data_IF_978012436977
#
_entry.id   IF_978012436977
#
_cell.length_a   1.000
_cell.length_b   1.000
_cell.length_c   1.000
_cell.angle_alpha   90.00
_cell.angle_beta   90.00
_cell.angle_gamma   90.00
#
_symmetry.space_group_name_H-M   'P 1'
#
loop_
_entity.id
_entity.type
_entity.pdbx_description
1 polymer ?
#
# COMPACT_ATOMS: atom_id res chain seq x y z
N UNK A 1 16.95 -20.83 -14.26
CA UNK A 1 16.55 -20.05 -12.12
C UNK A 1 17.60 -21.12 -11.67
N UNK A 2 18.28 -20.81 -10.89
CA UNK A 2 18.98 -21.70 -9.97
C UNK A 2 18.41 -22.39 -9.16
N UNK A 3 17.11 -22.04 -8.47
CA UNK A 3 16.36 -22.59 -7.36
C UNK A 3 15.36 -23.72 -8.38
N UNK A 4 15.07 -23.80 -9.55
CA UNK A 4 14.33 -24.79 -10.05
C UNK A 4 14.95 -25.75 -10.60
N UNK A 5 16.66 -25.42 -10.69
CA UNK A 5 17.51 -26.59 -10.44
C UNK A 5 18.22 -27.11 -9.84
N UNK A 6 17.86 -26.85 -8.23
CA UNK A 6 18.63 -26.97 -6.70
C UNK A 6 17.62 -27.27 -6.12
N UNK A 7 16.51 -27.95 -5.51
CA UNK A 7 15.44 -27.58 -4.55
C UNK A 7 15.84 -27.25 -3.00
N UNK A 8 15.89 -26.15 -2.60
CA UNK A 8 16.51 -25.77 -1.29
C UNK A 8 15.78 -26.87 -0.19
N UNK A 9 16.77 -27.22 0.45
CA UNK A 9 16.14 -28.14 1.73
C UNK A 9 15.44 -27.48 3.41
N UNK A 10 15.91 -26.39 2.65
CA UNK A 10 15.15 -25.26 3.75
C UNK A 10 13.46 -25.25 3.81
N UNK A 11 12.86 -25.12 5.29
CA UNK A 11 11.76 -25.33 5.78
C UNK A 11 11.30 -23.58 5.53
N UNK A 12 12.23 -22.64 5.56
CA UNK A 12 11.61 -21.17 5.66
C UNK A 12 12.61 -20.65 5.19
N UNK A 13 12.51 -19.57 4.27
CA UNK A 13 13.50 -18.57 3.53
C UNK A 13 12.97 -17.15 3.36
N UNK A 14 13.80 -15.82 3.37
CA UNK A 14 13.14 -14.90 3.01
C UNK A 14 13.99 -14.45 1.76
N UNK A 15 13.65 -13.59 0.69
CA UNK A 15 13.74 -13.53 -0.52
C UNK A 15 13.27 -11.63 -0.69
N UNK A 16 14.25 -10.66 -1.63
CA UNK A 16 14.07 -9.38 -2.01
C UNK A 16 14.18 -9.30 -3.46
N UNK A 17 13.22 -8.30 -4.04
CA UNK A 17 13.21 -8.31 -5.64
C UNK A 17 14.48 -6.66 -5.29
N UNK A 18 15.03 -5.94 -4.37
CA UNK A 18 15.28 -4.80 -4.29
C UNK A 18 14.68 -3.52 -4.80
N UNK A 19 14.23 -2.80 -4.78
CA UNK A 19 14.42 -1.28 -5.63
C UNK A 19 15.85 -0.42 -5.20
N UNK A 20 16.93 0.15 -5.72
CA UNK A 20 17.67 0.72 -4.98
C UNK A 20 17.57 2.16 -4.79
N UNK A 21 17.32 2.25 -3.25
CA UNK A 21 16.98 4.01 -2.69
C UNK A 21 18.85 4.30 -2.07
N UNK A 22 19.40 3.10 -1.68
CA UNK A 22 20.59 3.59 -1.11
C UNK A 22 21.60 2.65 -1.49
N UNK A 23 22.75 3.27 -2.01
CA UNK A 23 24.41 2.58 -2.39
C UNK A 23 23.49 1.81 -4.05
N UNK A 24 24.81 1.53 -4.97
CA UNK A 24 24.79 1.10 -6.24
C UNK A 24 24.11 -0.62 -6.32
N UNK A 25 23.65 -0.44 -7.63
CA UNK A 25 22.90 -1.51 -7.82
C UNK A 25 24.02 -2.52 -7.88
N UNK A 26 24.75 -3.03 -6.71
CA UNK A 26 25.42 -4.19 -6.91
C UNK A 26 25.11 -5.35 -5.76
N UNK A 27 25.72 -6.66 -6.56
CA UNK A 27 25.60 -7.67 -5.34
C UNK A 27 25.87 -7.85 -4.14
N UNK A 28 26.80 -6.81 -3.62
CA UNK A 28 27.05 -6.70 -1.80
C UNK A 28 25.73 -5.60 -1.51
N UNK A 29 25.20 -4.84 -2.31
CA UNK A 29 24.15 -4.36 -1.62
C UNK A 29 22.97 -4.74 -1.80
N UNK A 30 22.70 -6.14 -2.91
CA UNK A 30 21.47 -6.80 -2.83
C UNK A 30 20.73 -6.90 -1.51
N UNK A 31 19.38 -7.55 -1.35
CA UNK A 31 19.23 -7.69 0.05
C UNK A 31 19.25 -9.38 -0.54
N UNK A 32 18.79 -10.71 0.94
CA UNK A 32 19.02 -10.46 2.35
C UNK A 32 20.85 -9.61 2.98
N UNK A 33 20.55 -8.84 3.64
CA UNK A 33 21.56 -8.62 4.25
C UNK A 33 22.51 -9.91 6.03
N UNK A 34 23.30 -9.78 5.98
CA UNK A 34 23.84 -10.76 7.38
C UNK A 34 24.93 -9.65 8.30
N UNK A 35 24.47 -10.49 9.62
CA UNK A 35 25.37 -9.86 10.51
C UNK A 35 26.70 -10.51 10.35
N UNK A 36 27.62 -10.11 10.90
CA UNK A 36 29.16 -10.18 10.84
C UNK A 36 29.43 -11.73 11.17
N UNK A 37 28.18 -12.72 11.93
CA UNK A 37 28.97 -14.28 11.55
C UNK A 37 28.22 -14.86 10.61
N UNK A 38 27.22 -14.16 9.68
CA UNK A 38 26.12 -14.49 8.98
C UNK A 38 24.78 -15.53 9.42
N UNK A 39 24.75 -15.38 10.71
CA UNK A 39 23.35 -16.05 11.49
C UNK A 39 22.45 -15.64 10.94
N UNK A 40 22.86 -14.18 11.56
CA UNK A 40 21.63 -13.68 10.99
C UNK A 40 21.31 -12.91 9.85
N UNK A 41 19.92 -12.98 8.96
CA UNK A 41 19.69 -12.65 8.04
C UNK A 41 18.68 -11.98 8.17
N UNK A 42 18.65 -10.57 7.11
CA UNK A 42 17.14 -9.73 7.08
C UNK A 42 17.10 -8.85 5.62
N UNK A 43 15.81 -8.81 5.41
CA UNK A 43 15.39 -7.87 4.58
C UNK A 43 14.46 -7.02 5.16
N UNK A 44 14.63 -5.65 4.43
CA UNK A 44 14.58 -4.46 4.94
C UNK A 44 13.94 -3.56 3.70
N UNK A 45 12.56 -3.19 3.57
CA UNK A 45 11.98 -1.86 2.62
C UNK A 45 11.84 -0.73 3.80
N UNK A 46 12.35 0.62 3.32
CA UNK A 46 12.50 1.16 4.18
C UNK A 46 13.85 2.34 3.56
N UNK A 47 13.60 3.36 4.98
CA UNK A 47 14.96 4.48 4.84
C UNK A 47 15.32 4.20 6.21
N UNK A 48 16.71 4.05 6.35
CA UNK A 48 17.28 4.34 7.77
C UNK A 48 17.88 6.02 7.83
N UNK A 49 16.72 6.72 8.79
CA UNK A 49 17.28 8.04 8.87
C UNK A 49 18.69 8.39 10.02
N UNK A 50 18.26 7.68 11.06
CA UNK A 50 19.90 7.57 11.56
C UNK A 50 21.11 6.39 11.19
N UNK A 51 21.27 6.40 9.79
CA UNK A 51 21.77 5.27 9.71
C UNK A 51 23.80 5.75 10.28
N UNK A 52 23.90 7.15 9.63
CA UNK A 52 25.63 7.45 9.78
C UNK A 52 25.50 7.23 11.66
N UNK A 53 24.68 7.77 12.69
CA UNK A 53 25.23 7.75 14.29
C UNK A 53 25.60 6.01 14.32
N UNK A 54 24.79 5.37 13.90
CA UNK A 54 24.32 3.88 14.32
C UNK A 54 25.59 2.62 13.40
N UNK A 55 25.77 3.21 12.67
CA UNK A 55 27.12 2.86 11.84
C UNK A 55 28.39 3.16 12.70
N UNK A 56 28.55 4.23 12.84
CA UNK A 56 29.54 4.79 13.69
C UNK A 56 29.34 4.02 15.45
N UNK A 57 28.49 4.02 15.43
CA UNK A 57 27.86 3.38 16.91
C UNK A 57 28.74 1.94 16.89
N UNK A 58 28.14 1.37 15.98
CA UNK A 58 28.14 -0.08 15.79
C UNK A 58 29.88 -0.58 15.44
N UNK A 59 30.29 0.05 14.55
CA UNK A 59 31.72 -0.20 14.06
C UNK A 59 32.73 0.43 15.43
N UNK A 60 32.55 1.17 16.39
CA UNK A 60 33.45 1.19 17.59
C UNK A 60 32.96 0.02 18.07
N UNK A 61 32.28 -0.38 18.44
CA UNK A 61 32.07 -1.95 18.84
C UNK A 61 32.42 -3.47 17.85
N UNK A 62 33.17 -3.09 16.76
CA UNK A 62 33.70 -3.88 16.09
C UNK A 62 32.98 -4.68 15.00
N UNK A 63 31.87 -4.28 15.02
CA UNK A 63 31.36 -4.91 13.76
C UNK A 63 31.48 -4.23 12.40
N UNK A 64 31.64 -5.18 11.37
CA UNK A 64 32.17 -5.14 10.24
C UNK A 64 31.22 -5.05 8.84
N UNK A 65 31.19 -3.94 8.38
CA UNK A 65 30.02 -4.19 7.05
C UNK A 65 30.53 -3.99 6.10
N UNK A 66 29.73 -4.99 5.35
CA UNK A 66 30.16 -5.58 3.79
C UNK A 66 29.53 -4.87 2.94
N UNK A 67 28.29 -3.84 2.73
CA UNK A 67 28.02 -3.06 2.05
C UNK A 67 27.46 -1.23 2.35
N UNK A 68 27.28 -1.05 1.29
CA UNK A 68 26.91 0.59 1.14
C UNK A 68 25.67 0.63 1.95
N UNK A 69 24.51 0.19 2.16
CA UNK A 69 23.45 -0.14 2.04
C UNK A 69 23.01 0.88 3.52
N UNK A 70 21.87 1.13 3.70
CA UNK A 70 21.43 1.43 5.38
C UNK A 70 21.12 0.31 6.30
N UNK A 71 20.74 -1.11 5.48
CA UNK A 71 19.75 -2.21 5.81
C UNK A 71 20.95 -3.08 6.58
N UNK A 72 22.10 -3.01 6.29
CA UNK A 72 22.94 -4.21 7.00
C UNK A 72 23.21 -3.71 8.58
N UNK A 73 22.71 -2.23 8.55
CA UNK A 73 22.59 -1.86 10.02
C UNK A 73 21.75 -2.76 10.92
N UNK A 74 20.55 -2.94 10.53
CA UNK A 74 19.69 -3.74 11.39
C UNK A 74 20.25 -5.17 11.76
N UNK A 75 21.04 -6.03 10.89
CA UNK A 75 22.07 -7.26 11.31
C UNK A 75 22.57 -7.04 12.14
N UNK A 76 23.46 -6.25 12.26
CA UNK A 76 24.27 -5.17 12.94
C UNK A 76 23.74 -4.72 14.68
N UNK A 77 22.59 -4.46 14.37
CA UNK A 77 21.74 -4.57 16.00
C UNK A 77 21.35 -5.17 16.20
N UNK A 78 20.61 -6.04 15.81
CA UNK A 78 19.91 -7.37 16.40
C UNK A 78 20.79 -8.31 16.56
N UNK A 79 22.38 -8.43 16.20
CA UNK A 79 23.49 -9.12 16.61
C UNK A 79 24.17 -8.53 18.24
N UNK A 80 24.15 -7.57 17.87
CA UNK A 80 24.73 -6.26 19.24
C UNK A 80 23.83 -6.74 20.68
N UNK A 81 22.00 -6.49 20.61
CA UNK A 81 20.91 -7.47 21.23
C UNK A 81 21.52 -8.77 21.56
N UNK A 82 21.29 -9.46 20.86
CA UNK A 82 21.78 -11.27 20.92
C UNK A 82 22.68 -11.24 21.50
N UNK A 83 24.16 -10.35 21.14
CA UNK A 83 25.64 -10.45 21.48
C UNK A 83 25.30 -10.53 23.30
N UNK A 84 24.15 -9.25 23.64
CA UNK A 84 23.97 -8.61 24.75
C UNK A 84 22.64 -9.53 25.70
N UNK A 85 22.39 -10.70 25.48
CA UNK A 85 21.88 -11.57 26.00
C UNK A 85 20.43 -12.13 25.80
N UNK A 86 19.57 -11.14 24.80
CA UNK A 86 18.27 -11.15 24.13
C UNK A 86 17.83 -12.20 23.71
N UNK A 87 16.90 -12.53 23.62
CA UNK A 87 16.00 -13.30 22.78
C UNK A 87 16.25 -12.66 21.60
N UNK A 88 16.25 -13.81 20.40
CA UNK A 88 15.91 -13.45 18.87
C UNK A 88 14.60 -11.92 18.58
N UNK A 89 13.87 -12.90 19.20
CA UNK A 89 12.19 -11.78 19.01
C UNK A 89 12.62 -10.48 19.86
N UNK A 90 12.83 -10.35 20.49
CA UNK A 90 13.48 -9.13 21.51
C UNK A 90 14.52 -8.12 21.09
N UNK A 91 15.55 -8.93 20.17
CA UNK A 91 16.05 -8.54 19.88
C UNK A 91 15.72 -7.68 18.43
N UNK A 92 15.43 -8.16 18.06
CA UNK A 92 14.59 -7.39 16.86
C UNK A 92 13.34 -6.32 17.31
N UNK A 93 12.68 -6.63 18.30
CA UNK A 93 11.83 -5.33 18.95
C UNK A 93 13.00 -4.22 19.38
N UNK A 94 13.61 -4.91 19.95
CA UNK A 94 14.73 -3.32 20.42
C UNK A 94 15.94 -3.00 18.81
N UNK A 95 15.96 -3.65 18.32
CA UNK A 95 16.47 -3.06 16.76
C UNK A 95 15.30 -1.98 16.62
N UNK A 96 14.11 -2.39 16.28
CA UNK A 96 13.28 -1.08 15.73
C UNK A 96 12.96 -0.37 16.63
N UNK A 97 13.03 -0.33 18.07
CA UNK A 97 12.64 1.17 18.81
C UNK A 97 14.32 2.13 18.59
N UNK A 98 15.19 1.64 18.15
CA UNK A 98 16.25 1.91 17.89
C UNK A 98 15.90 2.97 16.18
N UNK A 99 15.48 2.59 15.04
CA UNK A 99 15.39 2.80 13.90
C UNK A 99 14.70 4.09 14.05
N UNK A 100 15.22 4.94 13.32
CA UNK A 100 14.32 6.36 12.93
C UNK A 100 14.21 6.41 11.28
N UNK A 101 12.92 6.72 11.00
CA UNK A 101 12.43 6.20 9.46
C UNK A 101 10.89 5.62 9.60
N UNK A 102 10.88 5.29 8.23
CA UNK A 102 10.10 4.11 8.09
C UNK A 102 10.62 2.53 7.42
N UNK A 103 10.02 1.69 8.05
CA UNK A 103 10.84 0.60 8.13
C UNK A 103 9.52 -0.89 8.25
N UNK A 104 9.91 -1.97 7.07
CA UNK A 104 9.15 -3.17 6.90
C UNK A 104 10.45 -4.13 6.72
N UNK A 105 10.42 -4.79 8.01
CA UNK A 105 11.53 -5.86 8.10
C UNK A 105 11.07 -6.86 8.56
N UNK A 106 11.85 -8.02 7.77
CA UNK A 106 11.63 -9.60 7.96
C UNK A 106 12.98 -10.14 8.45
N UNK A 107 13.12 -10.52 9.31
CA UNK A 107 14.83 -11.44 10.07
C UNK A 107 14.38 -13.04 10.38
N UNK A 108 15.48 -13.78 10.20
CA UNK A 108 15.59 -14.85 10.38
C UNK A 108 17.26 -15.18 11.08
N UNK A 109 16.91 -15.90 11.91
CA UNK A 109 17.87 -16.59 13.11
C UNK A 109 18.47 -17.97 13.13
N UNK A 110 19.43 -18.48 12.54
CA UNK A 110 19.98 -20.03 12.47
C UNK A 110 20.03 -20.18 13.79
N UNK A 111 19.92 -19.92 15.01
CA UNK A 111 19.60 -20.59 16.15
C UNK A 111 18.13 -20.35 16.63
N UNK A 112 17.60 -19.78 16.09
CA UNK A 112 15.84 -19.31 16.24
C UNK A 112 14.91 -20.29 14.71
N UNK A 113 15.65 -21.52 14.50
CA UNK A 113 15.08 -22.78 13.82
C UNK A 113 13.55 -22.71 13.55
N UNK A 114 12.95 -22.54 12.45
CA UNK A 114 11.59 -22.30 12.32
C UNK A 114 10.70 -20.70 12.98
N UNK A 115 11.39 -20.16 12.77
CA UNK A 115 10.89 -18.58 13.18
C UNK A 115 11.19 -17.24 12.53
N UNK A 116 10.22 -16.55 11.70
CA UNK A 116 10.46 -15.78 11.02
C UNK A 116 9.71 -14.36 11.87
N UNK A 117 11.07 -12.98 12.44
CA UNK A 117 10.11 -12.16 13.07
C UNK A 117 9.88 -11.24 11.76
N UNK A 118 9.23 -10.59 11.97
CA UNK A 118 8.58 -9.04 10.81
C UNK A 118 8.01 -8.35 12.06
N UNK A 119 8.90 -7.13 11.64
CA UNK A 119 8.47 -5.99 12.29
C UNK A 119 7.83 -4.76 11.28
N UNK A 120 7.02 -4.13 11.49
CA UNK A 120 6.84 -2.95 10.64
C UNK A 120 6.90 -1.36 11.72
N UNK A 121 7.69 -0.21 11.38
CA UNK A 121 7.69 0.58 11.78
C UNK A 121 7.50 2.18 10.75
N UNK A 122 6.42 2.99 11.34
CA UNK A 122 5.90 3.81 10.27
C UNK A 122 5.20 3.80 9.21
N UNK A 123 5.26 4.36 8.12
CA UNK A 123 4.24 4.03 6.55
C UNK A 123 4.83 3.86 5.85
N UNK A 124 6.45 2.72 5.86
CA UNK A 124 7.31 2.28 4.64
C UNK A 124 6.59 0.70 4.34
N UNK A 125 6.24 -0.01 3.33
CA UNK A 125 5.73 -1.19 2.41
C UNK A 125 5.38 -1.58 3.58
N UNK A 126 4.06 -2.17 3.03
CA UNK A 126 2.88 -2.81 4.19
C UNK A 126 3.91 -4.32 4.57
N UNK A 127 3.33 -5.24 5.76
CA UNK A 127 3.85 -5.97 5.89
C UNK A 127 2.82 -7.38 6.13
N UNK A 128 1.98 -8.19 5.30
CA UNK A 128 1.42 -8.76 5.51
C UNK A 128 1.18 -10.64 5.35
N UNK A 129 0.83 -11.17 6.49
CA UNK A 129 1.22 -12.49 7.12
C UNK A 129 0.04 -12.78 6.84
N UNK A 130 0.25 -14.12 5.75
CA UNK A 130 -0.77 -15.36 5.32
C UNK A 130 -0.94 -16.72 5.73
N UNK A 131 -2.11 -16.98 6.39
CA UNK A 131 -2.03 -18.05 6.61
C UNK A 131 -2.39 -19.38 5.91
N UNK A 132 -1.95 -20.34 5.72
CA UNK A 132 -1.93 -21.79 4.89
C UNK A 132 -2.24 -22.86 5.62
N UNK A 133 -1.96 -23.81 4.97
CA UNK A 133 -2.56 -25.14 5.07
C UNK A 133 -1.05 -25.57 5.74
N UNK A 134 -0.65 -25.43 7.36
CA UNK A 134 0.48 -25.94 8.25
C UNK A 134 1.65 -25.26 7.37
N UNK A 135 1.30 -24.05 7.09
CA UNK A 135 2.73 -22.79 6.17
C UNK A 135 1.58 -21.61 6.81
N UNK A 136 2.83 -20.70 6.91
CA UNK A 136 2.66 -19.39 6.94
C UNK A 136 3.43 -18.49 5.73
N UNK A 137 2.86 -17.85 5.04
CA UNK A 137 3.09 -16.51 4.47
C UNK A 137 4.00 -15.38 4.68
N UNK A 138 4.62 -14.48 4.14
CA UNK A 138 5.14 -13.67 4.09
C UNK A 138 5.37 -12.64 2.90
N UNK A 139 4.50 -11.06 2.85
CA UNK A 139 4.71 -10.84 1.84
C UNK A 139 4.83 -8.90 2.83
N UNK A 140 5.69 -8.01 1.44
CA UNK A 140 5.03 -6.61 1.66
C UNK A 140 3.46 -6.19 0.78
N UNK A 141 3.33 -6.76 0.32
CA UNK A 141 2.21 -6.57 -0.51
C UNK A 141 1.48 -7.76 -0.97
N UNK A 142 0.00 -7.25 -0.56
CA UNK A 142 -1.22 -8.47 -0.58
C UNK A 142 -1.55 -9.28 -1.88
N UNK A 143 -1.45 -8.95 -2.74
CA UNK A 143 -1.63 -9.15 -4.24
C UNK A 143 -0.71 -10.52 -4.37
N UNK A 144 0.39 -10.68 -3.80
CA UNK A 144 1.84 -11.95 -3.32
C UNK A 144 0.82 -13.03 -2.83
N UNK A 145 0.12 -13.15 -1.61
CA UNK A 145 -0.51 -13.41 -0.96
C UNK A 145 -1.42 -14.19 -1.53
N UNK A 146 -2.42 -13.53 -2.46
CA UNK A 146 -4.16 -14.01 -2.78
C UNK A 146 -3.89 -15.42 -3.49
N UNK A 147 -2.79 -15.40 -4.31
CA UNK A 147 -2.44 -17.17 -5.04
C UNK A 147 -2.60 -18.11 -3.88
N UNK A 148 -1.60 -17.92 -2.99
CA UNK A 148 -1.56 -18.80 -1.74
C UNK A 148 -2.53 -19.04 -0.70
N UNK A 149 -3.09 -17.77 -0.01
CA UNK A 149 -4.47 -17.67 0.59
C UNK A 149 -5.04 -16.41 0.61
N UNK A 150 -5.96 -16.72 0.99
CA UNK A 150 -6.69 -15.35 1.53
C UNK A 150 -7.03 -15.19 2.87
N UNK A 151 -6.39 -15.67 3.74
CA UNK A 151 -7.09 -15.31 5.34
C UNK A 151 -5.42 -14.94 5.67
N UNK A 152 -5.50 -13.31 6.25
CA UNK A 152 -4.36 -12.16 6.40
C UNK A 152 -4.26 -11.38 7.34
N UNK A 153 -3.34 -11.33 7.59
CA UNK A 153 -3.35 -10.19 8.99
C UNK A 153 -2.05 -9.30 8.04
N UNK A 154 -2.41 -7.97 8.37
CA UNK A 154 -1.49 -6.19 8.19
C UNK A 154 -1.07 -6.12 9.16
N UNK A 155 0.38 -5.84 9.62
CA UNK A 155 0.46 -4.91 10.44
C UNK A 155 0.11 -3.63 10.54
N UNK A 156 0.03 -3.39 11.58
CA UNK A 156 -0.37 -1.67 11.52
C UNK A 156 1.22 -1.15 12.21
N UNK A 157 1.77 0.10 11.93
CA UNK A 157 2.76 0.73 12.34
C UNK A 157 3.14 0.23 13.99
N UNK A 158 4.31 0.27 14.20
CA UNK A 158 4.63 -0.11 15.59
C UNK A 158 4.27 -1.40 15.84
N UNK A 159 3.89 -2.51 15.27
CA UNK A 159 4.18 -3.72 15.53
C UNK A 159 4.77 -5.16 14.99
N UNK A 160 5.10 -6.08 15.36
CA UNK A 160 5.50 -7.05 14.88
C UNK A 160 4.87 -8.24 15.03
N UNK A 161 5.60 -9.15 14.34
CA UNK A 161 5.03 -10.59 14.63
C UNK A 161 5.83 -11.82 14.55
N UNK A 162 6.09 -12.73 15.52
CA UNK A 162 6.48 -13.72 15.19
C UNK A 162 6.04 -14.94 14.85
N UNK A 163 6.48 -15.45 13.82
CA UNK A 163 6.24 -15.86 12.66
C UNK A 163 6.28 -17.48 12.50
N UNK A 164 5.65 -18.62 13.13
CA UNK A 164 6.16 -19.95 13.01
C UNK A 164 5.08 -20.53 12.02
N UNK A 165 4.86 -21.95 11.82
CA UNK A 165 4.61 -22.98 11.28
C UNK A 165 3.14 -23.00 11.49
N UNK A 166 3.26 -22.91 13.23
CA UNK A 166 1.59 -23.32 14.06
C UNK A 166 0.84 -22.39 14.04
N UNK A 167 1.17 -21.08 13.62
CA UNK A 167 0.56 -19.17 13.55
C UNK A 167 1.79 -18.56 13.69
N UNK A 168 1.24 -17.35 14.43
CA UNK A 168 1.75 -15.94 14.89
C UNK A 168 1.33 -15.19 16.13
N UNK A 169 2.16 -14.38 16.67
CA UNK A 169 1.89 -13.91 18.23
C UNK A 169 2.49 -12.48 17.39
N UNK A 170 1.46 -11.69 17.90
CA UNK A 170 1.85 -10.45 17.77
C UNK A 170 2.17 -9.61 18.87
N UNK A 171 2.98 -8.38 18.86
CA UNK A 171 3.11 -7.55 19.64
C UNK A 171 3.31 -6.13 19.13
N UNK A 172 3.08 -4.88 19.93
CA UNK A 172 3.89 -3.31 19.97
C UNK A 172 4.72 -3.60 19.86
N UNK A 173 5.87 -2.55 19.37
CA UNK A 173 7.22 -2.05 20.18
C UNK A 173 7.46 -1.68 21.52
N UNK A 174 6.36 -1.38 22.31
CA UNK A 174 6.32 -1.59 23.79
C UNK A 174 6.41 -2.66 24.42
N UNK A 175 6.45 -3.86 23.24
CA UNK A 175 6.07 -5.21 23.95
C UNK A 175 4.54 -6.01 25.05
N UNK A 176 3.70 -5.02 24.47
CA UNK A 176 2.00 -5.26 24.80
C UNK A 176 1.85 -6.23 23.88
N UNK A 177 0.93 -7.35 24.07
CA UNK A 177 0.78 -8.27 23.26
C UNK A 177 -0.46 -8.01 22.43
N UNK A 178 -0.89 -7.88 21.23
CA UNK A 178 -1.98 -7.59 20.56
C UNK A 178 -2.92 -8.86 19.59
N UNK A 179 -4.18 -8.86 20.15
CA UNK A 179 -5.51 -9.52 19.90
C UNK A 179 -5.47 -9.16 18.46
N UNK A 180 -4.80 -9.97 17.28
CA UNK A 180 -4.45 -9.87 16.16
C UNK A 180 -5.46 -11.42 15.06
N UNK A 181 -6.59 -10.98 14.56
CA UNK A 181 -7.47 -12.76 13.76
C UNK A 181 -6.99 -11.80 12.54
N UNK A 182 -7.47 -13.27 11.74
CA UNK A 182 -6.86 -13.21 10.44
C UNK A 182 -7.78 -12.62 9.48
N UNK A 183 -8.22 -12.06 8.79
CA UNK A 183 -9.57 -11.23 7.74
C UNK A 183 -9.65 -12.22 6.54
N UNK A 184 -10.64 -12.74 6.29
CA UNK A 184 -10.56 -14.19 4.68
C UNK A 184 -10.80 -12.48 3.98
N UNK A 185 -9.90 -12.13 3.11
CA UNK A 185 -10.24 -11.75 1.61
C UNK A 185 -10.87 -12.11 0.49
N UNK A 186 -12.17 -11.34 0.11
CA UNK A 186 -12.84 -11.53 -0.87
C UNK A 186 -12.41 -11.41 -2.57
N UNK A 187 -10.98 -11.77 -1.95
CA UNK A 187 -10.74 -11.54 -3.65
C UNK A 187 -10.61 -13.16 -4.43
N UNK A 188 -10.96 -13.09 -6.01
CA UNK A 188 -10.49 -14.04 -6.39
C UNK A 188 -9.40 -14.53 -6.99
N UNK A 189 -8.88 -16.13 -7.26
CA UNK A 189 -7.00 -16.43 -7.03
C UNK A 189 -6.98 -16.01 -8.52
N UNK A 190 -7.90 -15.93 -9.66
CA UNK A 190 -7.87 -16.02 -11.12
C UNK A 190 -7.06 -14.59 -11.79
N UNK A 191 -6.27 -14.43 -11.34
CA UNK A 191 -5.75 -13.13 -11.61
C UNK A 191 -4.50 -12.82 -12.19
N UNK A 192 -3.48 -14.02 -11.70
CA UNK A 192 -1.82 -13.66 -11.84
C UNK A 192 -1.51 -14.25 -12.63
N UNK A 193 -2.51 -15.19 -13.80
CA UNK A 193 -1.91 -15.79 -15.28
C UNK A 193 -2.01 -14.78 -15.86
N UNK A 194 -0.79 -14.63 -17.31
CA UNK A 194 -1.16 -13.74 -18.56
C UNK A 194 -2.53 -13.99 -19.25
N UNK A 195 -3.26 -14.98 -19.36
CA UNK A 195 -4.63 -15.14 -19.91
C UNK A 195 -4.26 -15.61 -21.55
N UNK A 196 -2.70 -15.78 -22.27
CA UNK A 196 -2.49 -15.85 -23.45
C UNK A 196 -1.78 -14.50 -24.15
N UNK A 197 -2.04 -13.67 -23.04
CA UNK A 197 -1.01 -12.56 -23.73
C UNK A 197 0.66 -12.53 -23.58
N UNK A 198 1.53 -11.91 -23.93
CA UNK A 198 2.98 -11.84 -24.70
C UNK A 198 3.13 -11.44 -22.60
N UNK A 199 2.57 -10.39 -22.75
CA UNK A 199 2.77 -9.47 -21.20
C UNK A 199 1.86 -9.06 -20.64
N UNK A 200 1.98 -8.74 -19.09
CA UNK A 200 0.60 -8.46 -18.23
C UNK A 200 0.07 -6.93 -18.95
N UNK A 201 1.26 -6.18 -19.44
CA UNK A 201 0.73 -4.59 -19.27
C UNK A 201 -0.18 -4.97 -20.07
N UNK A 202 0.22 -6.01 -21.92
CA UNK A 202 -1.36 -5.98 -22.83
C UNK A 202 -2.46 -6.42 -22.59
N UNK A 203 -2.49 -7.71 -21.26
CA UNK A 203 -3.58 -8.29 -20.60
C UNK A 203 -4.49 -6.60 -19.99
N UNK A 204 -3.61 -6.57 -18.94
CA UNK A 204 -4.37 -4.96 -18.46
C UNK A 204 -5.10 -3.58 -19.26
N UNK A 205 -4.14 -3.46 -20.22
CA UNK A 205 -4.66 -2.73 -21.38
C UNK A 205 -5.94 -3.20 -22.31
N UNK A 206 -6.03 -4.64 -22.31
CA UNK A 206 -7.25 -5.21 -22.69
C UNK A 206 -8.62 -5.33 -21.58
N UNK A 207 -7.98 -5.66 -20.31
CA UNK A 207 -8.83 -5.51 -19.43
C UNK A 207 -9.72 -4.33 -18.80
N UNK A 208 -9.34 -3.53 -19.63
CA UNK A 208 -9.92 -2.04 -19.00
C UNK A 208 -11.39 -2.14 -19.44
N UNK A 209 -12.42 -2.24 -20.31
CA UNK A 209 -13.61 -2.62 -20.55
C UNK A 209 -13.72 -3.35 -19.42
N UNK A 210 -14.10 -4.36 -19.31
CA UNK A 210 -14.40 -5.09 -18.36
C UNK A 210 -13.94 -4.53 -16.67
N UNK A 211 -12.41 -3.59 -16.16
CA UNK A 211 -12.75 -3.33 -14.74
C UNK A 211 -13.38 -1.86 -14.64
N UNK A 212 -13.21 -1.13 -16.02
CA UNK A 212 -14.15 -0.05 -15.82
C UNK A 212 -15.88 -0.59 -15.55
N UNK A 213 -16.61 -1.69 -15.83
CA UNK A 213 -17.81 -2.53 -16.08
C UNK A 213 -17.79 -2.51 -14.12
N UNK A 214 -16.86 -3.07 -13.37
CA UNK A 214 -16.21 -3.65 -12.13
C UNK A 214 -16.38 -2.24 -11.13
N UNK A 215 -15.79 -1.24 -12.02
CA UNK A 215 -15.89 -0.14 -11.32
C UNK A 215 -17.26 0.28 -10.73
N UNK A 216 -17.72 0.46 -11.90
CA UNK A 216 -19.22 1.47 -11.90
C UNK A 216 -20.45 0.52 -11.41
N UNK A 217 -20.49 -0.93 -11.37
CA UNK A 217 -21.39 -2.01 -10.66
C UNK A 217 -21.32 -1.25 -9.14
N UNK A 218 -22.76 -1.26 -9.13
CA UNK A 218 -23.54 -0.98 -7.64
C UNK A 218 -23.30 0.63 -7.29
N UNK A 219 -22.42 1.09 -8.49
CA UNK A 219 -22.34 2.84 -8.20
C UNK A 219 -23.70 3.65 -8.84
N UNK A 220 -23.99 3.07 -10.43
CA UNK A 220 -25.14 3.33 -11.07
C UNK A 220 -26.59 2.84 -11.09
N UNK A 221 -27.52 3.47 -10.62
CA UNK A 221 -28.85 3.17 -10.41
C UNK A 221 -29.51 3.08 -11.76
N UNK A 222 -29.75 1.92 -12.75
CA UNK A 222 -30.15 2.39 -14.16
C UNK A 222 -31.52 2.79 -14.19
N UNK A 223 -32.56 1.96 -13.38
CA UNK A 223 -33.86 2.75 -13.04
C UNK A 223 -33.96 4.19 -12.84
N UNK A 224 -33.18 4.40 -11.78
CA UNK A 224 -33.41 5.83 -11.09
C UNK A 224 -32.86 6.76 -12.33
N UNK A 225 -31.68 6.15 -13.50
CA UNK A 225 -31.00 6.76 -13.74
C UNK A 225 -30.01 7.81 -12.76
N UNK A 226 -29.25 7.35 -11.87
CA UNK A 226 -28.74 7.90 -10.70
C UNK A 226 -27.47 7.58 -10.00
N UNK A 227 -26.58 8.29 -8.94
CA UNK A 227 -25.43 7.49 -8.80
C UNK A 227 -25.84 7.15 -7.39
N UNK A 228 -25.21 6.19 -6.93
CA UNK A 228 -24.88 5.77 -5.02
C UNK A 228 -23.92 5.74 -4.75
N UNK A 229 -23.06 5.77 -4.14
CA UNK A 229 -21.79 6.20 -3.27
C UNK A 229 -21.88 5.91 -1.67
N UNK A 230 -22.73 4.53 -1.80
CA UNK A 230 -23.10 3.77 -0.15
C UNK A 230 -22.02 3.47 0.74
N UNK A 231 -20.94 3.20 -0.18
CA UNK A 231 -19.53 3.34 0.50
C UNK A 231 -19.09 4.32 1.63
N UNK A 232 -19.35 5.49 1.19
CA UNK A 232 -18.51 6.61 1.65
C UNK A 232 -19.33 6.80 2.86
N UNK A 233 -19.01 7.57 4.08
CA UNK A 233 -19.33 7.23 5.48
C UNK A 233 -20.05 8.65 6.14
N UNK A 234 -19.95 9.94 4.90
CA UNK A 234 -19.86 11.25 4.65
C UNK A 234 -21.67 11.53 4.91
N UNK A 235 -22.21 11.84 5.84
CA UNK A 235 -23.40 13.06 5.71
C UNK A 235 -23.38 13.33 4.20
N UNK A 236 -24.76 14.70 3.81
CA UNK A 236 -24.86 15.46 3.13
C UNK A 236 -24.75 16.52 3.88
N UNK A 237 -25.02 16.83 4.99
CA UNK A 237 -24.43 17.94 5.41
C UNK A 237 -22.35 18.12 5.45
N UNK A 238 -21.93 17.15 6.05
CA UNK A 238 -20.56 17.03 5.88
C UNK A 238 -20.19 17.04 4.49
N UNK A 239 -20.41 16.71 3.54
CA UNK A 239 -20.09 16.82 2.32
C UNK A 239 -20.53 18.52 1.57
N UNK A 240 -21.80 18.79 2.20
CA UNK A 240 -21.62 20.50 1.78
C UNK A 240 -20.61 21.64 2.66
N UNK A 241 -20.56 20.96 3.77
CA UNK A 241 -19.63 21.33 4.47
C UNK A 241 -17.91 21.78 4.40
N UNK A 242 -17.80 21.15 3.11
CA UNK A 242 -16.67 21.10 2.40
C UNK A 242 -16.46 22.31 1.62
N UNK A 243 -15.47 23.05 2.10
CA UNK A 243 -14.84 24.49 1.08
C UNK A 243 -13.78 23.89 -0.08
N UNK A 244 -13.02 23.16 0.55
CA UNK A 244 -11.95 22.69 -0.74
C UNK A 244 -11.83 21.27 -0.95
N UNK A 245 -11.12 21.14 -1.93
CA UNK A 245 -10.50 19.77 -2.40
C UNK A 245 -9.51 19.43 -2.47
N UNK A 246 -8.07 18.63 -2.16
CA UNK A 246 -7.06 18.34 -2.35
C UNK A 246 -6.77 17.30 -2.48
N UNK A 247 -6.21 16.63 -3.80
CA UNK A 247 -6.10 15.08 -4.01
C UNK A 247 -4.48 15.17 -4.05
N UNK A 248 -4.31 14.30 -3.20
CA UNK A 248 -2.57 13.91 -3.35
C UNK A 248 -2.26 12.08 -4.01
N UNK A 249 -1.29 12.13 -4.77
CA UNK A 249 -1.00 10.91 -4.91
C UNK A 249 0.30 11.09 -6.07
N UNK A 250 1.18 9.48 -6.07
CA UNK A 250 2.52 9.52 -6.83
C UNK A 250 2.33 8.74 -8.21
N UNK A 251 3.17 9.67 -9.63
CA UNK A 251 3.47 9.32 -10.60
C UNK A 251 1.86 9.08 -11.18
N UNK A 252 1.32 7.94 -12.17
CA UNK A 252 0.18 7.98 -12.90
C UNK A 252 -0.83 8.23 -11.55
N UNK A 253 -0.86 8.05 -10.82
CA UNK A 253 -1.96 8.00 -9.67
C UNK A 253 -2.06 9.78 -9.41
N UNK A 254 -0.71 10.45 -9.27
CA UNK A 254 -1.16 12.12 -9.33
C UNK A 254 -1.50 12.71 -10.55
N UNK A 255 -1.13 11.72 -11.59
CA UNK A 255 -1.76 12.38 -13.05
C UNK A 255 -3.62 11.99 -12.96
N UNK A 256 -4.07 10.81 -12.28
CA UNK A 256 -5.71 10.21 -12.23
C UNK A 256 -6.07 11.68 -10.82
N UNK A 257 -4.98 11.86 -10.17
CA UNK A 257 -5.67 12.93 -9.08
C UNK A 257 -6.04 14.59 -9.98
N UNK A 258 -4.79 14.83 -10.84
CA UNK A 258 -5.02 16.26 -11.91
C UNK A 258 -6.44 15.91 -12.33
N UNK A 259 -7.07 15.07 -13.42
CA UNK A 259 -7.92 15.43 -13.85
C UNK A 259 -9.07 14.87 -13.12
N UNK A 260 -9.30 14.76 -11.86
CA UNK A 260 -9.94 14.66 -10.88
C UNK A 260 -10.59 15.87 -10.57
N UNK A 261 -9.28 16.53 -9.58
CA UNK A 261 -9.49 17.67 -9.80
C UNK A 261 -10.54 18.99 -10.55
N UNK A 262 -9.98 18.63 -11.77
CA UNK A 262 -10.73 19.39 -12.95
C UNK A 262 -12.19 18.67 -12.74
N UNK A 263 -12.62 17.69 -12.73
CA UNK A 263 -14.11 16.86 -12.41
C UNK A 263 -14.76 17.73 -11.26
N UNK A 264 -14.26 17.53 -10.46
CA UNK A 264 -14.58 17.86 -9.01
C UNK A 264 -14.91 19.79 -9.22
N UNK A 265 -14.19 20.38 -9.76
CA UNK A 265 -14.43 22.07 -10.10
C UNK A 265 -15.40 22.06 -10.99
N UNK A 266 -15.21 21.35 -11.88
CA UNK A 266 -16.44 21.57 -12.96
C UNK A 266 -17.89 21.08 -12.78
N UNK A 267 -17.94 19.94 -12.00
CA UNK A 267 -19.03 19.64 -10.92
C UNK A 267 -19.71 19.42 -9.93
N UNK A 268 -18.56 19.93 -8.95
CA UNK A 268 -19.53 19.92 -7.87
C UNK A 268 -19.21 21.52 -7.36
N UNK A 269 -18.36 22.30 -8.28
CA UNK A 269 -17.91 23.76 -8.12
C UNK A 269 -17.33 24.07 -6.94
N UNK A 270 -16.52 23.16 -6.27
CA UNK A 270 -15.52 23.01 -5.16
C UNK A 270 -14.47 23.29 -5.99
N UNK A 271 -13.40 24.68 -5.12
CA UNK A 271 -11.88 24.57 -5.43
C UNK A 271 -11.32 23.27 -5.22
N UNK A 272 -10.42 22.76 -6.31
CA UNK A 272 -9.69 21.47 -6.14
C UNK A 272 -8.72 21.16 -6.71
N UNK A 273 -7.43 20.74 -6.32
CA UNK A 273 -6.40 21.02 -7.03
C UNK A 273 -5.62 19.29 -6.65
N UNK A 274 -4.83 19.06 -7.57
CA UNK A 274 -3.89 17.53 -7.09
C UNK A 274 -2.20 18.32 -6.72
N UNK A 275 -1.78 17.07 -5.91
CA UNK A 275 -0.11 17.59 -5.37
C UNK A 275 0.59 16.28 -5.57
N UNK A 276 1.45 16.66 -5.84
CA UNK A 276 2.60 15.19 -5.50
C UNK A 276 2.47 14.92 -4.20
N UNK A 277 2.26 13.60 -3.70
CA UNK A 277 2.26 13.44 -1.89
C UNK A 277 3.85 13.24 -1.19
N UNK A 278 5.01 12.82 -2.14
CA UNK A 278 6.38 13.48 -1.97
C UNK A 278 6.81 14.68 -0.92
N UNK A 279 6.14 16.09 -2.25
CA UNK A 279 5.99 17.79 -1.82
C UNK A 279 5.32 18.09 -0.74
N UNK A 280 4.01 17.08 -0.31
CA UNK A 280 2.99 17.50 -0.04
C UNK A 280 3.28 18.40 1.24
N UNK A 281 3.38 17.34 2.46
CA UNK A 281 4.17 17.42 3.67
C UNK A 281 5.13 18.73 4.05
N UNK A 282 6.12 18.50 3.42
CA UNK A 282 7.23 19.30 3.43
C UNK A 282 6.93 21.04 2.96
N UNK A 283 6.06 21.33 2.51
CA UNK A 283 5.60 22.54 1.82
C UNK A 283 4.72 23.28 3.04
N UNK A 284 4.32 22.49 4.19
CA UNK A 284 3.39 22.88 5.40
C UNK A 284 1.94 22.78 4.73
N UNK A 285 1.84 22.25 4.49
CA UNK A 285 -0.20 22.56 3.57
C UNK A 285 -1.02 23.51 4.49
N UNK A 286 -1.65 24.38 4.19
CA UNK A 286 -2.81 25.17 4.95
C UNK A 286 -4.05 24.15 4.75
N UNK A 287 -4.27 23.47 5.89
CA UNK A 287 -5.52 22.12 6.19
C UNK A 287 -6.40 22.78 7.28
N UNK A 288 -7.69 22.27 7.55
CA UNK A 288 -8.78 22.22 8.19
C UNK A 288 -9.16 21.57 8.17
N UNK A 289 -10.92 21.28 8.83
CA UNK A 289 -11.35 20.30 8.80
C UNK A 289 -12.92 20.82 8.14
N UNK A 290 -12.46 22.25 7.20
CA UNK A 290 -13.19 22.08 6.12
C UNK A 290 -12.76 21.53 4.52
N UNK A 291 -11.22 21.06 4.77
CA UNK A 291 -10.73 20.60 3.39
C UNK A 291 -11.30 18.81 3.39
N UNK A 292 -11.42 18.44 2.01
CA UNK A 292 -11.48 17.17 2.09
C UNK A 292 -9.76 16.35 1.35
N UNK A 293 -9.43 16.19 2.06
CA UNK A 293 -7.92 15.09 1.47
C UNK A 293 -8.11 14.11 0.69
N UNK A 294 -8.14 13.83 -0.55
CA UNK A 294 -8.43 12.85 -1.19
C UNK A 294 -6.73 11.81 -1.39
N UNK A 295 -6.56 10.70 -1.33
CA UNK A 295 -5.56 9.92 -1.21
C UNK A 295 -5.70 9.11 -2.74
N UNK A 296 -5.36 9.04 -3.79
CA UNK A 296 -5.13 8.39 -5.04
C UNK A 296 -4.22 7.37 -5.36
N UNK A 297 -4.33 6.32 -5.26
CA UNK A 297 -3.18 5.09 -4.91
C UNK A 297 -3.68 3.84 -5.82
N UNK A 298 -2.87 2.83 -5.89
CA UNK A 298 -2.65 1.60 -6.82
C UNK A 298 -3.20 0.25 -5.51
N UNK A 299 -1.90 0.02 -4.62
CA UNK A 299 -1.55 -0.49 -3.46
C UNK A 299 -2.52 -0.02 -2.18
N UNK A 300 -2.49 1.46 -2.10
CA UNK A 300 -2.86 1.88 -0.53
C UNK A 300 -1.64 1.54 0.24
N UNK A 301 -0.29 1.47 -0.17
CA UNK A 301 1.16 1.17 0.89
C UNK A 301 2.10 2.12 0.03
N UNK A 302 1.95 2.78 -0.47
CA UNK A 302 2.84 4.42 -0.94
C UNK A 302 2.93 4.82 -0.27
N UNK A 303 4.04 4.57 0.83
CA UNK A 303 4.87 6.09 2.25
C UNK A 303 4.46 7.08 2.25
N UNK A 304 4.71 8.09 0.63
CA UNK A 304 4.59 9.50 0.70
C UNK A 304 3.11 9.66 0.80
N UNK A 305 2.43 9.14 0.14
CA UNK A 305 0.85 9.18 -0.01
C UNK A 305 0.27 8.89 1.09
N UNK A 306 0.86 7.74 2.08
CA UNK A 306 0.32 8.08 3.40
C UNK A 306 0.67 8.75 4.51
N UNK A 307 1.97 9.11 4.09
CA UNK A 307 2.29 10.45 5.13
C UNK A 307 1.74 11.96 4.62
N UNK A 308 1.51 11.99 3.18
CA UNK A 308 0.69 12.91 3.22
C UNK A 308 -1.12 12.86 3.53
N UNK A 309 -1.19 11.48 3.96
CA UNK A 309 -2.57 11.51 4.17
C UNK A 309 -2.64 12.09 6.10
N UNK A 310 -1.41 11.55 6.57
CA UNK A 310 -1.07 11.36 7.98
C UNK A 310 -0.91 13.16 8.37
N UNK A 311 -0.20 13.58 7.78
CA UNK A 311 -0.64 15.31 7.56
C UNK A 311 -2.13 15.70 7.51
N UNK A 312 -2.60 15.31 6.67
CA UNK A 312 -4.18 15.73 6.95
C UNK A 312 -4.60 15.54 7.75
N UNK A 313 -5.05 14.11 8.42
CA UNK A 313 -5.54 13.92 9.62
C UNK A 313 -4.64 14.53 10.96
N UNK A 314 -3.62 14.90 11.19
CA UNK A 314 -3.05 15.78 11.79
C UNK A 314 -3.62 17.35 12.36
N UNK A 315 -4.09 18.04 10.91
CA UNK A 315 -4.54 19.14 10.56
C UNK A 315 -6.34 19.25 10.58
N UNK A 316 -7.07 17.34 11.09
CA UNK A 316 -7.89 17.52 11.31
C UNK A 316 -9.11 17.66 10.17
N UNK A 317 -8.42 17.61 8.68
CA UNK A 317 -8.98 17.33 7.50
C UNK A 317 -9.62 16.37 7.45
N UNK A 318 -10.77 16.10 6.37
CA UNK A 318 -11.84 14.67 6.26
C UNK A 318 -10.44 13.98 5.61
N UNK A 319 -10.60 12.69 5.59
CA UNK A 319 -9.80 11.48 4.81
C UNK A 319 -10.48 10.66 3.83
N UNK A 320 -10.28 10.77 2.40
CA UNK A 320 -10.91 10.02 1.78
C UNK A 320 -9.36 9.13 0.71
N UNK A 321 -9.60 7.90 0.71
CA UNK A 321 -8.73 7.20 -0.15
C UNK A 321 -9.80 6.51 -1.43
N UNK A 322 -9.05 6.91 -2.82
CA UNK A 322 -9.67 5.80 -3.78
C UNK A 322 -8.26 4.96 -4.11
N UNK A 323 -8.38 3.83 -3.72
CA UNK A 323 -7.11 2.67 -3.99
C UNK A 323 -7.79 1.27 -4.47
N UNK A 324 -7.10 0.70 -4.88
CA UNK A 324 -7.53 -0.93 -5.75
C UNK A 324 -7.75 -1.87 -4.66
N UNK A 325 -6.77 -1.80 -3.38
CA UNK A 325 -6.33 -2.65 -2.66
C UNK A 325 -7.23 -2.73 -0.88
N UNK A 326 -8.13 -3.62 -1.32
CA UNK A 326 -8.69 -3.74 -0.26
C UNK A 326 -8.20 -4.19 1.24
N UNK A 327 -8.11 -3.13 2.64
CA UNK A 327 -7.58 -3.78 3.55
C UNK A 327 -6.13 -3.31 3.78
N UNK A 328 -5.80 -2.02 2.52
CA UNK A 328 -4.52 -1.63 2.63
C UNK A 328 -4.43 -0.47 3.74
N UNK A 329 -3.37 -0.05 3.65
CA UNK A 329 -3.11 0.70 5.18
C UNK A 329 -3.78 2.34 4.52
N UNK A 330 -3.95 2.47 3.20
CA UNK A 330 -4.46 3.90 3.19
C UNK A 330 -6.12 3.32 3.49
N UNK A 331 -6.98 2.36 2.92
CA UNK A 331 -8.29 2.47 3.83
C UNK A 331 -8.50 2.16 4.97
N UNK A 332 -6.75 1.77 5.99
CA UNK A 332 -7.73 1.70 8.03
C UNK A 332 -7.05 3.23 8.12
N UNK A 333 -6.68 3.90 7.72
CA UNK A 333 -6.48 5.32 8.45
C UNK A 333 -7.30 6.40 7.29
N UNK A 334 -7.97 6.34 6.24
CA UNK A 334 -8.57 6.95 5.78
C UNK A 334 -10.53 7.24 6.74
N UNK A 335 -10.91 8.30 6.83
CA UNK A 335 -12.59 8.00 7.66
C UNK A 335 -13.30 7.38 6.41
N UNK A 336 -13.04 7.71 5.18
CA UNK A 336 -13.61 6.68 3.24
C UNK A 336 -13.02 6.43 2.76
N UNK A 337 -13.42 5.16 2.42
CA UNK A 337 -12.73 4.89 1.35
C UNK A 337 -13.58 4.14 -0.28
N UNK A 338 -12.76 4.20 -1.33
CA UNK A 338 -13.80 4.16 -2.50
C UNK A 338 -12.75 3.06 -3.33
N UNK A 339 -13.20 1.93 -3.60
CA UNK A 339 -12.08 0.83 -4.29
C UNK A 339 -12.33 0.62 -5.71
N UNK A 340 -11.88 0.84 -6.40
CA UNK A 340 -11.70 1.29 -7.87
C UNK A 340 -12.00 -0.49 -8.40
N UNK A 341 -11.70 -1.41 -7.91
CA UNK A 341 -12.34 -2.77 -8.67
C UNK A 341 -11.62 -2.76 -10.07
N UNK A 342 -10.32 -2.82 -10.00
CA UNK A 342 -9.17 -2.83 -11.11
C UNK A 342 -8.77 -4.29 -11.53
N UNK A 343 -9.42 -4.72 -10.04
CA UNK A 343 -8.60 -6.27 -10.38
C UNK A 343 -6.72 -6.39 -10.25
N UNK A 344 -5.77 -7.28 -10.14
CA UNK A 344 -4.43 -7.58 -10.10
C UNK A 344 -3.96 -6.37 -11.28
N UNK A 345 -2.85 -6.22 -10.69
CA UNK A 345 -2.11 -5.02 -12.05
C UNK A 345 -0.70 -4.84 -11.81
N UNK A 346 -0.19 -5.91 -12.46
CA UNK A 346 1.14 -6.35 -12.56
C UNK A 346 2.36 -5.29 -12.99
N UNK A 347 2.11 -4.93 -14.07
CA UNK A 347 2.55 -4.16 -15.28
C UNK A 347 2.71 -2.58 -14.30
N UNK A 348 4.29 -2.35 -14.37
CA UNK A 348 4.82 -1.29 -13.34
C UNK A 348 4.53 -0.07 -14.11
N UNK A 349 4.01 0.25 -15.39
CA UNK A 349 3.17 1.85 -15.77
C UNK A 349 1.77 0.89 -15.30
N UNK A 350 0.98 1.95 -14.81
CA UNK A 350 -0.30 1.88 -14.50
C UNK A 350 -1.79 1.90 -15.63
N UNK A 351 -2.13 1.05 -15.97
CA UNK A 351 -3.18 0.97 -17.22
C UNK A 351 -4.81 1.44 -16.63
N UNK A 352 -5.47 -0.33 -16.55
CA UNK A 352 -6.23 -0.33 -15.72
C UNK A 352 -6.80 0.63 -14.53
N UNK A 353 -5.86 0.48 -13.31
CA UNK A 353 -5.57 1.28 -12.34
C UNK A 353 -5.86 2.72 -12.66
N UNK A 354 -5.32 3.35 -13.80
CA UNK A 354 -4.87 4.31 -13.56
C UNK A 354 -6.38 5.43 -13.99
N UNK A 355 -7.34 4.47 -15.45
CA UNK A 355 -8.59 4.48 -16.01
C UNK A 355 -9.56 4.47 -14.81
N UNK A 356 -9.83 3.50 -13.86
CA UNK A 356 -10.82 3.32 -12.90
C UNK A 356 -10.60 4.72 -11.73
N UNK A 357 -9.67 4.87 -11.28
CA UNK A 357 -9.37 5.66 -10.84
C UNK A 357 -9.86 7.46 -11.22
N UNK A 358 -10.06 7.10 -12.49
CA UNK A 358 -10.69 8.46 -12.97
C UNK A 358 -12.15 8.56 -13.46
N UNK A 359 -12.37 7.43 -13.21
CA UNK A 359 -13.98 6.51 -13.25
C UNK A 359 -14.42 7.17 -11.97
N UNK A 360 -13.97 6.73 -10.95
CA UNK A 360 -13.91 6.70 -9.66
C UNK A 360 -14.25 8.30 -9.34
N UNK A 361 -13.12 9.28 -9.55
CA UNK A 361 -12.76 10.03 -9.07
C UNK A 361 -14.32 11.06 -9.77
N UNK A 362 -14.75 10.35 -11.10
CA UNK A 362 -15.79 11.30 -11.66
C UNK A 362 -17.08 11.20 -10.87
N UNK A 363 -17.02 9.69 -10.42
CA UNK A 363 -18.50 9.39 -9.41
C UNK A 363 -18.43 10.27 -8.45
N UNK A 364 -17.53 10.35 -8.12
CA UNK A 364 -17.30 11.22 -6.76
C UNK A 364 -17.46 12.83 -6.88
N UNK A 365 -16.93 13.17 -7.85
CA UNK A 365 -17.33 14.93 -8.69
C UNK A 365 -18.69 14.93 -8.77
N UNK A 366 -19.65 14.13 -9.30
CA UNK A 366 -21.16 13.82 -9.33
C UNK A 366 -21.86 13.95 -8.11
N UNK A 367 -21.53 13.14 -7.54
CA UNK A 367 -22.32 12.67 -6.01
C UNK A 367 -22.20 14.18 -5.35
N UNK A 368 -20.78 15.06 -5.02
CA UNK A 368 -20.61 16.48 -4.62
C UNK A 368 -21.15 17.29 -5.16
N UNK A 369 -21.94 17.03 -6.53
CA UNK A 369 -21.79 17.80 -7.42
C UNK A 369 -23.52 18.15 -6.96
N UNK A 370 -24.10 16.47 -6.69
CA UNK A 370 -25.72 16.26 -6.27
C UNK A 370 -25.76 16.93 -4.99
N UNK A 371 -24.79 16.56 -4.07
CA UNK A 371 -25.22 17.02 -2.29
C UNK A 371 -24.91 18.32 -2.35
N UNK A 372 -24.62 19.30 -3.27
CA UNK A 372 -24.36 20.60 -3.14
C UNK A 372 -25.43 21.75 -3.81
N UNK A 373 -26.06 20.35 -4.84
CA UNK A 373 -27.31 21.15 -5.71
C UNK A 373 -26.70 21.69 -7.15
N UNK A 374 -25.17 21.24 -7.38
CA UNK A 374 -24.28 22.11 -8.20
C UNK A 374 -24.79 21.76 -9.68
N UNK A 375 -25.18 20.43 -9.64
CA UNK A 375 -25.85 19.93 -10.91
C UNK A 375 -27.10 19.56 -10.98
N UNK A 376 -27.90 19.77 -11.74
CA UNK A 376 -29.15 18.96 -11.55
C UNK A 376 -29.79 17.01 -11.96
N UNK A 377 -31.00 16.80 -11.63
CA UNK A 377 -31.20 15.63 -11.74
C UNK A 377 -30.87 15.29 -13.61
N UNK A 378 -31.18 16.51 -14.97
CA UNK A 378 -31.04 15.97 -15.81
C UNK A 378 -29.75 15.81 -16.15
N UNK A 379 -29.25 16.75 -15.47
CA UNK A 379 -27.50 16.64 -15.63
C UNK A 379 -27.20 15.35 -15.62
N UNK A 380 -27.37 14.91 -14.34
CA UNK A 380 -27.16 13.27 -13.25
C UNK A 380 -27.48 12.23 -14.39
N UNK A 381 -28.93 12.28 -14.83
CA UNK A 381 -29.22 11.19 -16.09
C UNK A 381 -28.24 11.05 -17.09
N UNK A 382 -27.81 12.19 -17.65
CA UNK A 382 -27.18 12.22 -18.96
C UNK A 382 -25.67 12.02 -18.88
N UNK A 383 -24.75 12.20 -17.23
CA UNK A 383 -23.83 11.47 -16.87
C UNK A 383 -23.88 10.36 -17.25
N UNK A 384 -24.78 9.62 -16.17
CA UNK A 384 -25.19 8.02 -16.06
C UNK A 384 -25.47 7.31 -17.16
N UNK A 385 -26.40 8.45 -18.56
CA UNK A 385 -26.18 7.32 -19.39
C UNK A 385 -24.89 7.33 -20.23
N UNK A 386 -24.05 8.19 -20.12
CA UNK A 386 -22.66 8.34 -20.86
C UNK A 386 -21.57 7.53 -20.33
N UNK A 387 -21.92 7.17 -18.93
CA UNK A 387 -20.58 6.13 -18.09
C UNK A 387 -21.16 4.43 -18.50
N UNK A 388 -22.70 4.35 -18.54
CA UNK A 388 -22.98 2.55 -19.30
C UNK A 388 -22.67 2.44 -20.54
N UNK A 389 -22.60 3.57 -21.20
CA UNK A 389 -21.87 3.75 -22.50
C UNK A 389 -20.07 3.22 -22.99
N UNK A 390 -19.96 3.75 -21.42
CA UNK A 390 -17.79 4.16 -21.55
C UNK A 390 -17.33 2.71 -21.56
N UNK A 391 -17.60 1.46 -21.26
CA UNK A 391 -16.88 0.16 -21.34
C UNK A 391 -16.88 -0.33 -22.42
N UNK A 392 -18.21 -0.20 -23.54
CA UNK A 392 -18.52 -0.71 -24.71
C UNK A 392 -17.65 0.28 -26.04
N UNK A 393 -17.60 0.96 -25.18
CA UNK A 393 -16.54 2.29 -26.04
C UNK A 393 -15.23 1.77 -25.84
N UNK A 394 -15.16 1.63 -24.73
CA UNK A 394 -13.42 1.48 -24.63
C UNK A 394 -13.19 0.13 -25.54
N UNK A 395 -14.02 -0.70 -25.63
CA UNK A 395 -14.09 -2.20 -25.93
C UNK A 395 -13.71 -2.02 -27.46
N UNK A 396 -14.48 -1.04 -28.28
CA UNK A 396 -14.61 -0.85 -29.25
C UNK A 396 -12.80 -0.06 -30.18
N UNK A 397 -12.69 0.80 -29.17
CA UNK A 397 -11.05 1.79 -29.47
C UNK A 397 -9.74 0.37 -28.99
N UNK A 398 -10.29 -0.49 -28.53
CA UNK A 398 -8.91 -1.59 -28.56
C UNK A 398 -9.40 -2.46 -29.86
N UNK A 399 -10.36 -2.41 -30.14
CA UNK A 399 -10.31 -3.55 -31.49
C UNK A 399 -10.06 -2.47 -32.66
N UNK A 400 -9.26 -1.00 -32.71
CA UNK A 400 -8.57 -0.43 -33.91
C UNK A 400 -7.31 -0.69 -33.81
#
# INVERSE_FOLDING_TARGET
NEVDSSPLKGQFGLGHTRWATHGAPTQANAHPHTDCTGEIVVVHNGILENYVPLKEALSAKGHAFSSSTDSEIICHLIEDYISSGKSFDEAVRLAGCDLQGTHGIAAIYEKAPNTVVALRAGNAGGISIGYGNNEMYLASDLPALLPLTKSVVSLGSREMAIIQKSGSIYQDLDGHRLDRKPKILDATPDTGFKGGYPHFMLKEIMEQPESAMSTLRGRLSFDLQDITLDELPFTIDELRSIERVILVGMGTSNLAAEVGAHFIETLARIPAHAENSAEFRYRNPVLDSKVLLISVAQSGETADTLEAMAEGIDHKAKILTICNTEGSQATQIADGSMLIHAGLEIGVAATKTFTNSMISLYLLALHLGKARGAIDLGQIHSHVQNLTLLPGLMAKTLEM
#
